data_IF_427310720593
#
_entry.id   IF_427310720593
#
_cell.length_a   1.000
_cell.length_b   1.000
_cell.length_c   1.000
_cell.angle_alpha   90.00
_cell.angle_beta   90.00
_cell.angle_gamma   90.00
#
_symmetry.space_group_name_H-M   'P 1'
#
loop_
_entity.id
_entity.type
_entity.pdbx_description
1 polymer ?
#
# COMPACT_ATOMS: atom_id res chain seq x y z
N UNK A 1 4.02 16.83 8.92
CA UNK A 1 4.63 16.43 9.19
C UNK A 1 4.82 15.17 7.66
N UNK A 2 6.04 15.28 6.97
CA UNK A 2 6.06 14.40 5.77
C UNK A 2 6.09 13.06 6.20
N UNK A 3 4.83 12.17 5.39
CA UNK A 3 4.63 10.82 5.54
C UNK A 3 5.81 10.34 4.41
N UNK A 4 6.15 8.89 4.97
CA UNK A 4 7.47 8.20 4.06
C UNK A 4 6.52 7.48 3.56
N UNK A 5 7.37 7.17 2.48
CA UNK A 5 6.92 6.33 1.40
C UNK A 5 6.21 4.96 1.91
N UNK A 6 6.76 4.29 2.91
CA UNK A 6 6.30 3.23 3.64
C UNK A 6 4.64 3.37 4.09
N UNK A 7 4.92 4.80 4.95
CA UNK A 7 3.27 4.92 5.62
C UNK A 7 2.18 5.90 4.64
N UNK A 8 2.65 6.12 3.54
CA UNK A 8 1.97 6.26 2.04
C UNK A 8 1.13 4.93 1.94
N UNK A 9 2.15 4.17 1.57
CA UNK A 9 1.24 2.40 0.85
C UNK A 9 0.64 1.82 2.30
N UNK A 10 1.38 1.46 3.22
CA UNK A 10 0.82 1.01 4.25
C UNK A 10 -0.71 1.89 4.69
N UNK A 11 -1.08 3.09 4.94
CA UNK A 11 -2.11 3.88 4.57
C UNK A 11 -3.48 3.12 3.65
N UNK A 12 -2.46 3.43 2.47
CA UNK A 12 -3.37 2.96 1.09
C UNK A 12 -3.61 1.88 1.38
N UNK A 13 -3.09 0.89 1.38
CA UNK A 13 -3.07 -0.65 1.82
C UNK A 13 -4.32 -0.79 2.38
N UNK A 14 -5.00 -0.47 3.86
CA UNK A 14 -5.34 -0.54 4.58
C UNK A 14 -6.58 -0.09 4.60
N UNK A 15 -6.64 1.50 3.53
CA UNK A 15 -7.75 1.83 3.16
C UNK A 15 -8.76 0.82 2.78
N UNK A 16 -8.08 0.21 1.30
CA UNK A 16 -8.69 -0.73 0.57
C UNK A 16 -8.70 -2.53 0.91
N UNK A 17 -8.05 -2.88 2.08
CA UNK A 17 -8.33 -3.97 2.88
C UNK A 17 -9.73 -4.05 3.82
N UNK A 18 -9.98 -2.49 4.28
CA UNK A 18 -11.02 -1.93 5.07
C UNK A 18 -10.94 -1.89 6.35
N UNK A 19 -12.25 -1.49 7.40
CA UNK A 19 -11.46 -1.15 8.33
C UNK A 19 -11.92 -2.28 9.85
N UNK A 20 -12.42 -3.83 9.30
CA UNK A 20 -12.67 -4.72 9.90
C UNK A 20 -11.48 -5.62 9.57
N UNK A 21 -10.37 -5.41 8.96
CA UNK A 21 -9.26 -5.78 8.30
C UNK A 21 -7.94 -6.02 9.10
N UNK A 22 -7.11 -6.96 9.19
CA UNK A 22 -6.22 -6.55 10.58
C UNK A 22 -5.13 -7.35 9.63
N UNK A 23 -4.10 -6.23 9.14
CA UNK A 23 -2.65 -6.44 8.46
C UNK A 23 -2.02 -7.74 9.18
N UNK A 24 -1.74 -8.88 7.99
CA UNK A 24 -0.77 -10.67 8.40
C UNK A 24 0.53 -9.79 8.02
N UNK A 25 0.57 -9.75 6.86
CA UNK A 25 2.28 -9.16 6.02
C UNK A 25 2.10 -7.75 5.08
N UNK A 26 2.41 -7.19 5.36
CA UNK A 26 2.98 -6.04 4.32
C UNK A 26 4.60 -6.70 3.67
N UNK A 27 4.49 -6.83 2.33
CA UNK A 27 6.43 -6.92 1.93
C UNK A 27 6.25 -5.24 0.56
N UNK A 28 7.07 -4.41 1.13
CA UNK A 28 7.00 -3.39 0.08
C UNK A 28 8.27 -3.44 -0.60
N UNK A 29 8.57 -3.18 -1.83
CA UNK A 29 9.65 -2.82 -2.88
C UNK A 29 9.95 -1.82 -3.08
N UNK A 30 11.23 -1.14 -2.88
CA UNK A 30 11.41 -0.25 -3.13
C UNK A 30 12.41 0.24 -4.50
N UNK A 31 11.58 1.01 -5.39
CA UNK A 31 12.63 1.12 -6.71
C UNK A 31 13.24 1.67 -6.93
N UNK A 32 14.37 2.04 -7.66
CA UNK A 32 15.48 2.78 -7.77
C UNK A 32 15.00 4.08 -7.07
N UNK A 33 15.84 4.44 -6.16
CA UNK A 33 15.70 6.16 -5.69
C UNK A 33 15.30 7.11 -6.73
N UNK A 34 13.87 7.65 -6.15
CA UNK A 34 13.18 8.25 -7.22
C UNK A 34 14.01 9.88 -6.63
N UNK A 35 14.75 10.75 -7.62
CA UNK A 35 15.21 11.73 -7.41
C UNK A 35 14.20 12.88 -6.32
N UNK A 36 14.89 13.30 -4.83
CA UNK A 36 13.57 13.70 -4.35
C UNK A 36 13.23 14.81 -4.76
N UNK A 37 13.35 15.53 -5.49
CA UNK A 37 12.33 16.37 -6.11
C UNK A 37 11.35 15.72 -6.97
N UNK A 38 11.40 14.41 -7.36
CA UNK A 38 9.62 14.05 -7.84
C UNK A 38 8.80 13.36 -6.54
N UNK A 39 9.47 13.27 -5.58
CA UNK A 39 8.26 13.07 -4.56
C UNK A 39 7.80 14.39 -4.05
N UNK A 40 7.25 15.29 -4.95
CA UNK A 40 6.69 16.24 -4.29
C UNK A 40 5.21 16.27 -5.05
N UNK A 41 4.84 15.34 -3.41
CA UNK A 41 3.42 15.07 -3.55
C UNK A 41 3.13 13.47 -4.25
N UNK A 42 4.05 12.32 -3.39
CA UNK A 42 3.33 11.30 -3.68
C UNK A 42 2.28 10.95 -3.24
N UNK A 43 1.66 10.40 -4.49
CA UNK A 43 0.32 9.32 -3.85
C UNK A 43 0.53 7.89 -4.51
N UNK A 44 -0.21 7.43 -3.24
CA UNK A 44 -0.19 5.93 -3.40
C UNK A 44 -1.23 5.39 -3.39
N UNK A 45 -1.36 4.86 -5.33
CA UNK A 45 -2.73 3.69 -5.70
C UNK A 45 -2.64 2.74 -5.05
N UNK A 46 -3.96 1.84 -4.30
CA UNK A 46 -4.11 0.83 -3.90
C UNK A 46 -5.53 0.20 -4.73
N UNK A 47 -5.72 -1.18 -4.53
CA UNK A 47 -6.70 -1.97 -5.18
C UNK A 47 -6.65 -3.25 -4.26
N UNK A 48 -7.81 -4.07 -4.38
CA UNK A 48 -7.84 -5.37 -3.74
C UNK A 48 -7.54 -6.12 -5.17
N UNK A 49 -6.57 -7.23 -5.27
CA UNK A 49 -6.07 -8.39 -6.32
C UNK A 49 -7.25 -8.98 -6.01
N UNK A 50 -7.50 -9.82 -5.01
CA UNK A 50 -8.19 -10.79 -4.62
C UNK A 50 -8.73 -11.12 -3.07
N UNK A 51 -10.08 -11.49 -2.96
CA UNK A 51 -10.23 -11.32 -1.33
C UNK A 51 -11.26 -13.22 -1.21
N UNK A 52 -10.81 -13.55 0.07
CA UNK A 52 -11.64 -14.78 0.35
C UNK A 52 -13.10 -14.66 1.69
N UNK A 53 -13.44 -15.38 1.94
CA UNK A 53 -13.98 -15.37 3.58
C UNK A 53 -12.94 -14.51 4.81
N UNK A 54 -11.96 -14.88 4.72
CA UNK A 54 -10.82 -15.13 5.97
C UNK A 54 -9.87 -13.84 5.39
N UNK A 55 -9.45 -13.90 3.87
CA UNK A 55 -8.53 -13.22 4.03
C UNK A 55 -8.50 -12.09 2.55
N UNK A 56 -8.00 -11.07 2.93
CA UNK A 56 -7.83 -9.84 1.70
C UNK A 56 -6.42 -9.85 1.04
N UNK A 57 -5.90 -10.10 -0.07
CA UNK A 57 -5.16 -9.50 -1.18
C UNK A 57 -5.03 -7.92 -1.37
N UNK A 58 -4.17 -7.73 -1.04
CA UNK A 58 -4.39 -5.91 -1.49
C UNK A 58 -2.79 -5.91 -2.23
N UNK A 59 -2.87 -4.52 -3.12
CA UNK A 59 -1.34 -3.91 -3.72
C UNK A 59 -1.86 -2.47 -3.68
N UNK A 60 -0.48 -2.15 -4.03
CA UNK A 60 -0.10 -0.79 -3.71
C UNK A 60 1.21 -0.08 -4.62
N UNK A 61 1.17 0.98 -5.31
CA UNK A 61 2.45 1.33 -6.03
C UNK A 61 2.17 2.72 -5.68
N UNK A 62 3.47 3.54 -5.68
CA UNK A 62 3.57 4.92 -5.16
C UNK A 62 4.62 5.24 -6.79
N UNK A 63 3.78 6.64 -7.36
CA UNK A 63 4.62 7.15 -8.57
C UNK A 63 5.00 8.40 -8.09
N UNK A 64 6.26 8.74 -8.91
CA UNK A 64 6.48 10.36 -8.91
C UNK A 64 5.58 11.14 -10.32
N UNK A 65 5.44 12.25 -9.98
CA UNK A 65 4.96 13.24 -10.68
C UNK A 65 5.06 12.62 -12.45
N UNK A 66 6.31 12.03 -12.96
CA UNK A 66 6.54 11.77 -14.36
C UNK A 66 6.37 9.99 -14.56
N UNK A 67 5.33 9.66 -13.74
CA UNK A 67 4.80 8.29 -13.61
C UNK A 67 6.06 7.13 -12.99
N UNK A 68 6.84 7.56 -12.86
CA UNK A 68 7.89 6.24 -12.37
C UNK A 68 7.50 5.70 -11.17
N UNK A 69 7.63 4.45 -11.07
CA UNK A 69 7.49 3.73 -10.03
C UNK A 69 8.52 3.86 -8.88
N UNK A 70 8.22 4.53 -7.66
CA UNK A 70 9.01 4.86 -6.85
C UNK A 70 9.16 3.39 -5.78
N UNK A 71 8.08 2.86 -5.41
CA UNK A 71 8.02 1.59 -4.43
C UNK A 71 6.30 0.90 -5.10
N UNK A 72 6.64 -0.32 -5.04
CA UNK A 72 5.57 -1.45 -4.78
C UNK A 72 5.07 -2.01 -3.41
N UNK A 73 4.14 -2.61 -3.09
CA UNK A 73 3.88 -3.11 -1.77
C UNK A 73 2.82 -4.11 -2.77
N UNK A 74 3.09 -5.11 -1.87
CA UNK A 74 2.08 -6.34 -1.37
C UNK A 74 1.18 -6.59 -0.19
N UNK A 75 0.01 -6.47 0.26
CA UNK A 75 -0.56 -7.32 1.40
C UNK A 75 -1.18 -8.36 1.95
N UNK A 76 -1.15 -8.88 2.75
CA UNK A 76 -2.92 -10.39 3.35
C UNK A 76 -3.16 -9.12 4.67
N UNK A 77 -3.95 -9.06 4.52
CA UNK A 77 -4.92 -8.70 5.59
C UNK A 77 -5.68 -9.72 6.06
N UNK A 78 -5.96 -10.04 7.49
CA UNK A 78 -7.33 -11.08 7.90
C UNK A 78 -8.51 -10.88 8.17
N UNK A 79 -9.49 -11.25 7.76
CA UNK A 79 -11.38 -10.57 8.32
C UNK A 79 -11.23 -11.00 9.64
N UNK A 80 -11.79 -10.12 10.34
CA UNK A 80 -12.15 -10.24 12.25
C UNK A 80 -13.67 -10.88 11.93
N UNK A 81 -13.77 -11.97 11.53
CA UNK A 81 -15.11 -12.37 11.71
C UNK A 81 -15.54 -12.43 13.78
N UNK A 82 -16.67 -11.69 14.08
CA UNK A 82 -16.91 -11.68 15.45
C UNK A 82 -17.46 -13.50 15.40
N UNK A 83 -16.99 -14.30 16.62
CA UNK A 83 -17.39 -15.27 16.48
C UNK A 83 -18.57 -15.41 17.62
#
# INVERSE_FOLDING_TARGET
MTASTASLLETALRDVAGPAALPTSITIDYGALAHEAALAAPAARAWVERSTRSLVFVQAEVRAADGALVAAASAVFRRVTAS
#
